data_IF_375289005253
#
_entry.id   IF_375289005253
#
_cell.length_a   1.000
_cell.length_b   1.000
_cell.length_c   1.000
_cell.angle_alpha   90.00
_cell.angle_beta   90.00
_cell.angle_gamma   90.00
#
_symmetry.space_group_name_H-M   'P 1'
#
loop_
_entity.id
_entity.type
_entity.pdbx_description
1 polymer ?
#
# COMPACT_ATOMS: atom_id res chain seq x y z
N UNK A 1 33.05 11.10 -0.99
CA UNK A 1 31.92 12.24 -0.12
C UNK A 1 30.54 11.74 -0.81
N UNK A 2 29.90 12.28 -2.09
CA UNK A 2 29.03 12.28 -1.95
C UNK A 2 28.30 11.06 -2.20
N UNK A 3 29.35 9.65 -2.65
CA UNK A 3 28.12 8.81 -2.44
C UNK A 3 27.40 8.30 -0.84
N UNK A 4 28.88 8.78 0.19
CA UNK A 4 28.39 8.80 1.27
C UNK A 4 26.84 9.29 1.96
N UNK A 5 27.15 10.70 1.84
CA UNK A 5 25.83 11.50 1.89
C UNK A 5 24.68 11.11 1.35
N UNK A 6 24.62 10.58 -0.24
CA UNK A 6 23.72 10.42 -0.97
C UNK A 6 23.40 8.71 -0.30
N UNK A 7 23.57 7.80 0.27
CA UNK A 7 23.30 6.44 0.94
C UNK A 7 23.18 7.08 2.32
N UNK A 8 23.56 8.21 2.72
CA UNK A 8 22.66 8.38 4.05
C UNK A 8 21.32 8.63 3.77
N UNK A 9 21.13 9.72 3.21
CA UNK A 9 20.07 10.40 2.53
C UNK A 9 19.26 9.59 1.74
N UNK A 10 19.03 8.30 1.06
CA UNK A 10 18.57 7.42 1.22
C UNK A 10 18.33 6.26 2.07
N UNK A 11 18.98 6.62 3.38
CA UNK A 11 18.53 5.78 3.87
C UNK A 11 17.57 6.11 4.85
N UNK A 12 17.99 7.72 5.42
CA UNK A 12 16.76 8.10 6.02
C UNK A 12 15.55 8.34 5.48
N UNK A 13 14.76 8.38 4.24
CA UNK A 13 14.29 8.40 3.10
C UNK A 13 13.30 7.25 3.37
N UNK A 14 14.62 5.99 3.59
CA UNK A 14 13.66 4.32 3.45
C UNK A 14 13.03 4.70 4.94
N UNK A 15 13.74 4.97 6.11
CA UNK A 15 13.59 4.78 7.30
C UNK A 15 12.36 5.81 8.04
N UNK A 16 12.38 7.06 7.26
CA UNK A 16 11.39 7.84 7.16
C UNK A 16 9.96 7.40 6.98
N UNK A 17 10.04 6.58 5.92
CA UNK A 17 8.75 6.00 4.96
C UNK A 17 7.87 4.67 5.66
N UNK A 18 9.10 3.60 6.40
CA UNK A 18 9.35 2.48 6.99
C UNK A 18 8.77 2.56 8.77
N UNK A 19 9.28 3.88 9.48
CA UNK A 19 9.22 4.33 10.28
C UNK A 19 7.54 3.51 11.11
N UNK A 20 6.85 4.83 10.74
CA UNK A 20 5.25 4.53 10.66
C UNK A 20 4.49 2.74 10.75
N UNK A 21 5.25 2.51 9.65
CA UNK A 21 4.80 0.58 9.63
C UNK A 21 5.78 0.04 10.58
N UNK A 22 6.37 0.52 11.37
CA UNK A 22 7.22 -0.57 12.58
C UNK A 22 6.03 -0.71 13.92
N UNK A 23 5.24 0.36 14.38
CA UNK A 23 3.83 0.21 15.18
C UNK A 23 2.97 -0.87 14.54
N UNK A 24 2.41 -0.83 13.23
CA UNK A 24 1.34 -1.71 13.13
C UNK A 24 1.78 -3.02 12.75
N UNK A 25 3.08 -3.19 12.26
CA UNK A 25 3.71 -4.63 12.34
C UNK A 25 3.55 -5.20 14.15
N UNK A 26 3.92 -4.49 15.20
CA UNK A 26 4.25 -4.61 16.34
C UNK A 26 2.46 -4.77 16.89
N UNK A 27 1.68 -3.88 16.59
CA UNK A 27 0.51 -4.03 17.04
C UNK A 27 -0.32 -4.80 16.54
N UNK A 28 0.10 -5.60 15.28
CA UNK A 28 -0.58 -6.80 14.98
C UNK A 28 -0.09 -8.08 15.77
N UNK A 29 1.00 -8.51 16.83
CA UNK A 29 1.23 -9.19 17.65
C UNK A 29 0.69 -8.92 19.26
N UNK A 30 -0.40 -7.80 19.01
CA UNK A 30 -0.27 -7.04 20.43
C UNK A 30 -1.81 -7.48 21.09
N UNK A 31 -1.76 -7.46 22.26
CA UNK A 31 -3.53 -7.78 22.86
C UNK A 31 -3.60 -6.86 23.61
N UNK A 32 -4.56 -5.65 23.78
CA UNK A 32 -4.69 -4.98 24.75
C UNK A 32 -3.86 -4.06 24.95
N UNK A 33 -3.22 -2.87 23.82
CA UNK A 33 -2.46 -1.71 24.25
C UNK A 33 -3.84 -0.76 24.99
N UNK A 34 -2.98 -0.40 26.00
CA UNK A 34 -3.33 0.43 26.60
C UNK A 34 -2.65 2.08 26.49
N UNK A 35 -2.66 3.07 26.80
CA UNK A 35 -2.06 3.98 26.64
C UNK A 35 -2.02 4.21 28.45
N UNK A 36 -0.41 4.91 28.79
CA UNK A 36 0.57 5.28 27.99
C UNK A 36 1.37 4.09 27.86
N UNK A 37 1.27 3.09 28.06
CA UNK A 37 2.21 1.85 27.45
C UNK A 37 3.08 1.84 26.48
N UNK A 38 4.23 2.08 26.21
CA UNK A 38 5.16 1.99 25.06
C UNK A 38 5.00 1.04 24.23
N UNK A 39 5.10 0.01 24.83
CA UNK A 39 4.94 -1.62 24.32
C UNK A 39 3.83 -2.39 24.51
N UNK A 40 2.95 -3.50 23.93
CA UNK A 40 2.38 -4.46 24.48
C UNK A 40 2.54 -4.83 25.66
N UNK A 41 1.39 -5.29 26.99
CA UNK A 41 1.98 -5.74 28.05
C UNK A 41 2.32 -7.24 27.95
N UNK A 42 1.37 -7.52 26.72
CA UNK A 42 1.14 -9.17 26.63
C UNK A 42 0.69 -9.22 24.82
N UNK A 43 1.87 -10.24 24.85
CA UNK A 43 1.99 -10.58 23.49
C UNK A 43 1.36 -12.20 22.83
N UNK A 44 0.38 -11.52 22.00
CA UNK A 44 -0.51 -13.10 21.56
C UNK A 44 -1.00 -13.13 20.27
N UNK A 45 -0.98 -14.15 19.47
CA UNK A 45 -1.04 -14.64 17.86
C UNK A 45 -2.57 -14.08 17.90
N UNK A 46 -3.97 -13.54 19.11
CA UNK A 46 -5.06 -14.08 18.63
C UNK A 46 -6.01 -13.32 17.20
N UNK A 47 -5.11 -12.17 17.13
CA UNK A 47 -5.60 -11.80 15.72
C UNK A 47 -5.46 -12.52 14.13
N UNK A 48 -3.98 -13.47 14.69
CA UNK A 48 -3.45 -14.43 13.34
C UNK A 48 -4.44 -15.64 13.39
N UNK A 49 -4.74 -15.83 14.80
CA UNK A 49 -6.00 -17.33 14.98
C UNK A 49 -7.55 -16.68 14.47
N UNK A 50 -7.33 -15.18 14.47
CA UNK A 50 -9.05 -15.04 13.88
C UNK A 50 -8.45 -15.29 12.72
N UNK A 51 -7.95 -14.22 12.27
CA UNK A 51 -7.30 -14.54 10.79
C UNK A 51 -7.95 -15.69 9.48
N UNK A 52 -7.29 -16.94 10.78
CA UNK A 52 -7.17 -18.12 10.17
C UNK A 52 -8.72 -19.04 10.50
N UNK A 53 -9.33 -18.59 11.47
CA UNK A 53 -10.80 -19.23 11.85
C UNK A 53 -11.66 -19.05 10.74
N UNK A 54 -12.87 -20.44 10.88
CA UNK A 54 -13.44 -19.88 9.91
C UNK A 54 -14.85 -18.88 9.77
N UNK A 55 -14.98 -18.36 11.01
CA UNK A 55 -15.55 -17.35 11.21
C UNK A 55 -15.31 -16.08 10.38
N UNK A 56 -14.09 -15.53 10.34
CA UNK A 56 -13.08 -14.13 9.78
C UNK A 56 -13.39 -14.28 7.85
N UNK A 57 -14.13 -13.47 7.50
CA UNK A 57 -14.40 -13.03 6.35
C UNK A 57 -13.18 -12.44 5.99
N UNK A 58 -12.27 -12.45 6.11
CA UNK A 58 -10.64 -11.41 6.05
C UNK A 58 -10.71 -12.20 4.71
N UNK A 59 -10.45 -13.42 4.55
CA UNK A 59 -10.13 -14.45 3.35
C UNK A 59 -11.02 -13.48 1.78
N UNK A 60 -12.37 -13.73 2.19
CA UNK A 60 -13.43 -13.15 1.11
C UNK A 60 -13.02 -11.95 0.69
N UNK A 61 -12.94 -11.15 1.86
CA UNK A 61 -12.34 -9.84 1.48
C UNK A 61 -10.95 -9.35 0.91
N UNK A 62 -10.19 -10.15 1.01
CA UNK A 62 -8.88 -10.11 0.19
C UNK A 62 -9.41 -10.39 -1.18
N UNK A 63 -9.97 -11.48 -1.29
CA UNK A 63 -10.42 -11.68 -2.41
C UNK A 63 -10.87 -11.06 -3.23
N UNK A 64 -11.83 -10.56 -3.33
CA UNK A 64 -12.82 -9.73 -3.24
C UNK A 64 -12.31 -8.30 -3.70
N UNK A 65 -11.33 -7.80 -2.90
CA UNK A 65 -10.89 -6.49 -3.24
C UNK A 65 -9.78 -6.53 -4.32
N UNK A 66 -8.66 -7.78 -4.39
CA UNK A 66 -8.08 -8.05 -5.03
C UNK A 66 -8.47 -8.72 -6.94
N UNK A 67 -9.60 -9.05 -6.70
CA UNK A 67 -10.77 -8.88 -8.10
C UNK A 67 -10.87 -7.75 -8.49
N UNK A 68 -11.69 -6.72 -7.58
CA UNK A 68 -11.75 -5.04 -8.04
C UNK A 68 -10.65 -4.43 -8.60
N UNK A 69 -9.38 -4.83 -7.91
CA UNK A 69 -8.39 -3.83 -7.98
C UNK A 69 -7.72 -4.93 -9.39
N UNK A 70 -7.84 -5.89 -10.28
CA UNK A 70 -7.89 -6.21 -11.24
C UNK A 70 -8.30 -5.59 -12.60
N UNK A 71 -9.56 -5.90 -12.18
CA UNK A 71 -10.95 -5.14 -12.95
C UNK A 71 -10.50 -4.07 -13.61
N UNK A 72 -10.57 -2.78 -12.28
CA UNK A 72 -10.38 -1.28 -12.26
C UNK A 72 -8.87 -1.48 -13.25
N UNK A 73 -7.88 -2.24 -12.99
CA UNK A 73 -6.41 -1.82 -13.45
C UNK A 73 -6.81 -2.44 -15.13
N UNK A 74 -7.64 -3.39 -15.63
CA UNK A 74 -7.95 -3.94 -16.89
C UNK A 74 -8.48 -2.53 -17.57
N UNK A 75 -9.92 -2.18 -16.92
CA UNK A 75 -10.51 -1.64 -17.58
C UNK A 75 -9.58 0.31 -17.60
N UNK A 76 -8.81 0.80 -16.73
CA UNK A 76 -7.88 1.84 -16.78
C UNK A 76 -7.05 1.31 -18.01
N UNK A 77 -6.56 0.51 -18.11
CA UNK A 77 -5.38 -0.28 -18.71
C UNK A 77 -6.21 0.63 -20.81
N UNK A 78 -7.28 -0.65 -20.83
CA UNK A 78 -7.87 -0.51 -22.02
C UNK A 78 -8.33 0.79 -22.64
N UNK A 79 -8.95 2.32 -21.52
CA UNK A 79 -9.04 3.32 -21.73
C UNK A 79 -7.93 3.86 -22.03
N UNK A 80 -6.99 3.56 -21.00
CA UNK A 80 -5.74 4.85 -21.17
C UNK A 80 -4.50 4.57 -22.00
N UNK A 81 -4.67 3.64 -22.41
CA UNK A 81 -3.08 3.04 -22.96
C UNK A 81 -3.75 3.56 -24.72
N UNK A 82 -4.80 3.54 -25.77
CA UNK A 82 -5.10 4.04 -26.40
C UNK A 82 -5.45 5.56 -26.48
N UNK A 83 -5.94 6.14 -25.08
CA UNK A 83 -6.21 7.22 -25.04
C UNK A 83 -5.02 8.22 -24.73
N UNK A 84 -3.34 7.26 -24.25
CA UNK A 84 -2.02 7.77 -24.27
C UNK A 84 -1.56 7.74 -25.60
N UNK A 85 -1.99 6.96 -26.27
CA UNK A 85 -1.34 6.70 -27.82
C UNK A 85 -1.99 7.96 -28.96
N UNK A 86 -3.31 8.18 -28.56
CA UNK A 86 -3.46 9.28 -29.18
C UNK A 86 -3.04 10.58 -29.13
N UNK A 87 -3.19 10.80 -27.48
CA UNK A 87 -2.32 12.48 -27.22
C UNK A 87 -0.80 12.19 -27.34
N UNK A 88 -0.22 11.44 -27.49
CA UNK A 88 0.96 11.06 -27.68
C UNK A 88 1.58 11.19 -29.08
N UNK A 89 1.05 10.73 -29.98
CA UNK A 89 0.94 10.71 -31.42
C UNK A 89 0.60 11.23 -32.65
N UNK A 90 -0.41 11.63 -32.08
CA UNK A 90 -1.19 12.19 -32.69
C UNK A 90 -1.71 13.58 -32.88
N UNK A 91 -1.79 14.17 -33.98
CA UNK A 91 -2.20 15.72 -33.67
C UNK A 91 -3.92 16.50 -33.88
N UNK A 92 -4.54 16.04 -33.22
CA UNK A 92 -5.93 16.50 -33.13
C UNK A 92 -6.16 17.72 -32.83
N UNK A 93 -7.10 18.81 -33.27
CA UNK A 93 -8.04 20.20 -32.93
C UNK A 93 -8.33 19.21 -31.30
N UNK A 94 -7.88 20.51 -30.55
CA UNK A 94 -8.42 20.31 -28.96
C UNK A 94 -7.19 19.87 -28.23
N UNK A 95 -5.97 19.50 -28.59
CA UNK A 95 -4.72 18.74 -27.75
C UNK A 95 -3.79 19.79 -26.88
N UNK A 96 -4.31 21.29 -27.71
CA UNK A 96 -3.91 22.30 -26.42
C UNK A 96 -4.61 22.33 -25.30
N UNK A 97 -5.77 21.49 -24.90
CA UNK A 97 -6.53 21.49 -23.91
C UNK A 97 -6.26 20.78 -22.99
N UNK A 98 -5.77 19.69 -23.24
CA UNK A 98 -5.71 18.42 -22.32
C UNK A 98 -3.88 18.53 -22.05
N UNK A 99 -3.10 19.17 -22.91
CA UNK A 99 -1.92 19.19 -22.66
C UNK A 99 -1.13 20.28 -22.21
#
# INVERSE_FOLDING_TARGET
>A
MERILRSFAICLLVIGVLAPLAPQLLWSFAFGWFFPALLPQRWELQAWRYLFSASSRVGEALLTSLMLAAFVVLLAMLIGLPAGRALGLYQFRGKRLVN
#
